data_IF_919148461110
#
_entry.id   IF_919148461110
#
_cell.length_a   1.000
_cell.length_b   1.000
_cell.length_c   1.000
_cell.angle_alpha   90.00
_cell.angle_beta   90.00
_cell.angle_gamma   90.00
#
_symmetry.space_group_name_H-M   'P 1'
#
loop_
_entity.id
_entity.type
_entity.pdbx_description
1 polymer ?
#
# COMPACT_ATOMS: atom_id res chain seq x y z
N UNK A 1 -13.83 26.91 -16.35
CA UNK A 1 -13.44 27.60 -14.75
C UNK A 1 -12.59 25.94 -15.13
N UNK A 2 -10.88 25.95 -14.88
CA UNK A 2 -9.78 26.08 -14.62
C UNK A 2 -9.79 24.67 -12.75
N UNK A 3 -10.07 23.57 -13.10
CA UNK A 3 -10.19 22.76 -12.15
C UNK A 3 -9.11 22.66 -11.39
N UNK A 4 -8.41 23.67 -10.65
CA UNK A 4 -7.32 23.39 -9.40
C UNK A 4 -7.05 21.98 -9.20
N UNK A 5 -6.16 21.24 -9.84
CA UNK A 5 -5.66 20.10 -9.53
C UNK A 5 -5.13 20.30 -7.80
N UNK A 6 -5.38 19.17 -7.22
CA UNK A 6 -5.17 18.85 -5.89
C UNK A 6 -3.71 18.98 -5.81
N UNK A 7 -2.86 19.51 -5.45
CA UNK A 7 -1.45 19.55 -5.16
C UNK A 7 -0.73 19.17 -3.86
N UNK A 8 0.03 18.26 -3.81
CA UNK A 8 0.63 17.90 -2.27
C UNK A 8 1.28 19.42 -1.85
N UNK A 9 0.72 20.09 -0.28
CA UNK A 9 1.32 20.93 0.79
C UNK A 9 2.64 20.82 0.61
N UNK A 10 3.34 19.82 0.27
CA UNK A 10 4.41 20.12 0.84
C UNK A 10 5.53 18.91 0.34
N UNK A 11 6.68 19.10 -0.73
CA UNK A 11 7.42 17.91 -1.25
C UNK A 11 7.71 16.59 0.02
N UNK A 12 7.82 16.78 1.30
CA UNK A 12 8.21 16.21 2.05
C UNK A 12 7.13 15.45 2.74
N UNK A 13 5.66 15.89 2.49
CA UNK A 13 4.73 15.00 2.78
C UNK A 13 4.48 14.02 1.82
N UNK A 14 4.65 14.86 0.22
CA UNK A 14 4.85 13.70 -0.91
C UNK A 14 5.75 12.53 -0.28
N UNK A 15 6.77 12.57 0.05
CA UNK A 15 8.24 11.26 0.44
C UNK A 15 7.44 10.71 1.78
N UNK A 16 6.59 11.29 2.73
CA UNK A 16 6.21 10.12 3.43
C UNK A 16 5.08 9.49 3.15
N UNK A 17 4.27 10.33 2.54
CA UNK A 17 2.90 9.42 1.68
C UNK A 17 3.95 8.33 1.01
N UNK A 18 4.65 8.41 -0.08
CA UNK A 18 5.20 7.36 -1.11
C UNK A 18 6.20 6.35 0.35
N UNK A 19 6.42 6.93 0.87
CA UNK A 19 7.22 5.83 2.25
C UNK A 19 6.23 4.98 2.90
N UNK A 20 5.48 5.75 3.42
CA UNK A 20 4.51 5.29 4.21
C UNK A 20 3.63 4.23 3.16
N UNK A 21 3.40 4.41 1.67
CA UNK A 21 2.56 3.53 1.10
C UNK A 21 3.60 1.91 0.39
N UNK A 22 5.47 2.37 0.56
CA UNK A 22 5.90 0.90 0.70
C UNK A 22 6.11 0.36 1.53
N UNK A 23 5.68 0.90 2.84
CA UNK A 23 6.01 0.12 4.60
C UNK A 23 4.76 -0.52 4.43
N UNK A 24 4.67 -1.87 4.71
CA UNK A 24 3.38 -2.90 4.36
C UNK A 24 4.04 -4.37 4.67
N UNK A 25 3.00 -5.31 5.02
CA UNK A 25 2.90 -7.13 5.34
C UNK A 25 4.34 -7.50 4.73
N UNK A 26 4.76 -7.07 3.41
CA UNK A 26 5.80 -7.34 2.61
C UNK A 26 7.12 -6.96 3.01
N UNK A 27 7.36 -6.24 3.95
CA UNK A 27 8.62 -5.85 4.55
C UNK A 27 8.42 -5.86 5.86
N UNK A 28 7.76 -5.48 6.69
CA UNK A 28 7.44 -6.14 8.02
C UNK A 28 7.54 -7.62 8.41
N UNK A 29 6.76 -8.24 7.50
CA UNK A 29 6.77 -9.89 8.01
C UNK A 29 7.23 -10.34 6.71
N UNK A 30 6.99 -10.27 5.46
CA UNK A 30 7.36 -11.65 4.41
C UNK A 30 8.86 -11.63 4.43
N UNK A 31 9.74 -10.12 3.99
CA UNK A 31 10.93 -9.72 4.19
C UNK A 31 12.06 -10.21 5.02
N UNK A 32 12.18 -10.44 6.28
CA UNK A 32 12.64 -10.37 7.56
C UNK A 32 12.69 -12.12 7.40
N UNK A 33 11.12 -12.77 7.07
CA UNK A 33 11.46 -14.49 6.94
C UNK A 33 12.06 -14.29 5.80
N UNK A 34 11.48 -14.37 4.87
CA UNK A 34 12.70 -14.79 3.53
C UNK A 34 14.36 -14.82 3.46
N UNK A 35 14.51 -13.37 3.97
CA UNK A 35 16.02 -13.33 4.71
C UNK A 35 16.61 -14.23 5.14
N UNK A 36 15.65 -14.65 6.27
CA UNK A 36 16.43 -15.62 7.01
C UNK A 36 16.86 -17.01 6.68
N UNK A 37 15.78 -17.42 5.50
CA UNK A 37 16.02 -18.83 4.75
C UNK A 37 16.97 -18.89 3.79
N UNK A 38 17.05 -17.89 3.30
CA UNK A 38 17.80 -17.90 1.91
C UNK A 38 19.22 -17.23 2.12
N UNK A 39 19.87 -17.13 3.40
CA UNK A 39 21.37 -16.85 3.71
C UNK A 39 21.11 -15.56 4.64
N UNK A 40 20.62 -15.02 4.59
CA UNK A 40 20.57 -13.51 5.66
C UNK A 40 21.42 -12.47 4.77
N UNK A 41 21.97 -11.91 5.41
CA UNK A 41 22.94 -11.01 4.81
C UNK A 41 23.40 -10.71 3.35
N UNK A 42 23.72 -12.22 2.46
CA UNK A 42 23.91 -12.37 1.14
C UNK A 42 22.54 -12.16 0.21
N UNK A 43 21.17 -12.39 1.08
CA UNK A 43 20.01 -11.97 0.23
C UNK A 43 20.30 -10.71 0.31
N UNK A 44 20.59 -9.74 1.03
CA UNK A 44 19.99 -8.76 1.01
C UNK A 44 20.92 -7.95 0.94
N UNK A 45 22.05 -8.39 0.47
CA UNK A 45 23.13 -7.53 -0.54
C UNK A 45 22.54 -7.40 -2.16
N UNK A 46 22.45 -9.46 -2.38
CA UNK A 46 21.62 -8.87 -3.93
C UNK A 46 20.21 -8.72 -3.88
N UNK A 47 20.09 -8.79 -3.09
CA UNK A 47 18.02 -7.67 -3.10
C UNK A 47 18.89 -5.95 -3.15
N UNK A 48 19.19 -5.43 -2.46
CA UNK A 48 19.68 -4.00 -2.51
C UNK A 48 20.59 -3.80 -3.96
N UNK A 49 21.22 -5.02 -4.41
CA UNK A 49 21.55 -4.94 -5.73
C UNK A 49 20.43 -4.11 -6.87
N UNK A 50 19.44 -5.47 -6.85
CA UNK A 50 18.45 -5.28 -7.50
C UNK A 50 17.34 -4.40 -7.52
N UNK A 51 17.41 -3.29 -6.27
CA UNK A 51 16.55 -2.60 -6.05
C UNK A 51 17.65 -1.23 -6.48
N UNK A 52 18.57 -1.48 -6.54
CA UNK A 52 19.64 -0.23 -7.53
C UNK A 52 19.38 -0.03 -8.32
N UNK A 53 19.92 -1.22 -9.49
CA UNK A 53 20.08 -1.30 -10.77
C UNK A 53 18.46 -1.62 -11.70
N UNK A 54 17.08 -2.27 -10.57
CA UNK A 54 15.97 -2.48 -11.50
C UNK A 54 15.19 -1.45 -10.88
N UNK A 55 15.14 -1.47 -9.27
CA UNK A 55 13.75 -0.67 -9.00
C UNK A 55 14.05 0.95 -9.15
N UNK A 56 15.17 1.06 -8.90
CA UNK A 56 15.32 2.81 -9.33
C UNK A 56 15.02 3.14 -10.24
N UNK A 57 15.31 2.81 -11.54
CA UNK A 57 15.38 3.26 -12.95
C UNK A 57 13.60 2.73 -13.39
N UNK A 58 12.86 1.97 -12.50
CA UNK A 58 11.44 1.57 -12.36
C UNK A 58 10.58 2.76 -12.11
N UNK A 59 11.16 3.12 -10.57
CA UNK A 59 10.57 4.50 -10.11
C UNK A 59 10.77 5.83 -10.64
N UNK A 60 11.31 6.11 -11.19
CA UNK A 60 11.52 7.04 -12.18
C UNK A 60 11.51 7.33 -12.81
N UNK A 61 10.78 6.42 -13.99
CA UNK A 61 10.14 6.01 -14.54
C UNK A 61 8.85 6.65 -14.52
N UNK A 62 8.01 5.94 -13.64
CA UNK A 62 6.57 5.86 -13.18
C UNK A 62 6.55 7.11 -12.78
N UNK A 63 7.49 8.06 -12.07
CA UNK A 63 7.12 9.21 -11.87
C UNK A 63 7.46 10.28 -12.69
N UNK A 64 8.45 10.08 -13.24
CA UNK A 64 8.09 10.75 -14.94
C UNK A 64 6.70 11.01 -15.57
N UNK A 65 6.57 9.37 -16.06
CA UNK A 65 5.20 9.31 -16.46
C UNK A 65 4.17 10.46 -15.60
N UNK A 66 3.85 10.08 -14.41
CA UNK A 66 2.66 10.67 -13.80
C UNK A 66 3.11 11.95 -13.71
N UNK A 67 4.12 12.54 -13.65
CA UNK A 67 4.86 14.29 -13.80
C UNK A 67 4.15 14.69 -15.03
N UNK A 68 4.72 14.18 -15.99
CA UNK A 68 4.56 14.39 -16.95
C UNK A 68 2.47 14.78 -18.07
N UNK A 69 2.51 13.29 -17.33
CA UNK A 69 1.00 13.55 -18.34
C UNK A 69 -0.09 13.70 -17.10
N UNK A 70 0.08 13.80 -15.71
CA UNK A 70 -1.18 14.07 -15.01
C UNK A 70 -2.54 13.78 -15.44
N UNK A 71 -2.26 12.96 -15.54
CA UNK A 71 -3.88 11.88 -15.65
C UNK A 71 -3.85 10.73 -14.86
N UNK A 72 -4.94 9.70 -14.80
CA UNK A 72 -5.57 8.84 -14.05
C UNK A 72 -4.14 8.03 -14.72
N UNK A 73 -3.93 6.41 -14.13
CA UNK A 73 -2.64 5.77 -14.99
C UNK A 73 -3.10 5.54 -16.88
N UNK A 74 -4.47 4.78 -16.70
CA UNK A 74 -4.97 4.85 -18.38
C UNK A 74 -4.60 5.50 -18.95
N UNK A 75 -4.95 6.80 -18.76
CA UNK A 75 -4.58 8.11 -19.88
C UNK A 75 -3.47 8.72 -19.59
N UNK A 76 -2.98 8.02 -18.55
CA UNK A 76 -1.33 8.98 -18.50
C UNK A 76 -0.23 7.88 -19.71
N UNK A 77 -0.42 6.54 -19.52
CA UNK A 77 -0.10 5.66 -20.66
C UNK A 77 -0.40 6.13 -22.10
N UNK A 78 -1.81 6.36 -22.64
CA UNK A 78 -2.10 6.67 -23.43
C UNK A 78 -1.49 7.91 -23.71
N UNK A 79 -1.27 8.64 -22.99
CA UNK A 79 -1.14 10.45 -23.36
C UNK A 79 0.58 10.10 -23.73
N UNK A 80 1.46 9.63 -23.17
CA UNK A 80 2.94 9.61 -22.96
C UNK A 80 2.99 8.59 -24.61
N UNK A 81 2.33 7.87 -24.61
CA UNK A 81 2.52 7.07 -26.25
C UNK A 81 2.26 7.78 -27.37
N UNK A 82 0.87 8.52 -27.30
CA UNK A 82 0.70 9.43 -28.33
C UNK A 82 2.15 10.35 -28.73
N UNK A 83 2.22 11.35 -27.52
CA UNK A 83 3.04 12.26 -27.86
C UNK A 83 4.71 11.48 -28.60
N UNK A 84 5.02 10.21 -27.89
CA UNK A 84 6.14 9.26 -28.28
C UNK A 84 5.65 8.79 -29.89
N UNK A 85 5.04 9.16 -30.54
CA UNK A 85 4.07 8.37 -31.60
C UNK A 85 4.31 7.07 -31.61
N UNK A 86 3.90 6.31 -30.32
CA UNK A 86 3.47 5.22 -30.39
C UNK A 86 1.92 4.94 -30.50
N UNK A 87 1.40 3.45 -30.94
CA UNK A 87 0.03 3.05 -30.78
C UNK A 87 -0.43 3.33 -29.12
N UNK A 88 -1.76 3.66 -29.29
CA UNK A 88 -2.77 3.64 -28.57
C UNK A 88 -3.05 2.71 -27.04
N UNK A 89 -2.33 1.39 -27.69
CA UNK A 89 -2.73 0.38 -26.49
C UNK A 89 -2.07 0.40 -25.90
N UNK A 90 -0.91 1.41 -25.58
CA UNK A 90 -0.07 1.40 -24.21
C UNK A 90 -1.27 1.34 -23.32
N UNK A 91 -2.07 1.87 -22.81
CA UNK A 91 -3.30 2.53 -22.12
C UNK A 91 -3.34 1.13 -21.75
N UNK A 92 -3.44 -0.46 -21.97
CA UNK A 92 -3.61 -1.34 -21.64
C UNK A 92 -2.65 -1.53 -20.14
N UNK A 93 -1.61 -1.35 -20.58
CA UNK A 93 -0.82 -1.33 -19.50
C UNK A 93 -1.01 -0.52 -18.08
N UNK A 94 -1.60 0.43 -18.11
CA UNK A 94 -2.28 1.19 -17.04
C UNK A 94 -3.73 0.75 -16.66
N UNK A 95 -4.17 0.41 -17.96
CA UNK A 95 -5.38 -0.84 -17.40
C UNK A 95 -5.18 -1.96 -16.07
N UNK A 96 -4.17 -2.32 -16.70
CA UNK A 96 -3.39 -3.67 -15.68
C UNK A 96 -3.22 -3.55 -14.22
N UNK A 97 -2.43 -2.05 -14.67
CA UNK A 97 -2.22 -1.50 -12.96
C UNK A 97 -2.85 -1.51 -12.17
N UNK A 98 -4.39 -0.43 -12.69
CA UNK A 98 -5.38 -0.58 -11.82
C UNK A 98 -5.92 -1.78 -11.69
N UNK A 99 -6.57 -2.44 -12.01
CA UNK A 99 -6.68 -4.12 -12.14
C UNK A 99 -6.18 -4.85 -11.00
N UNK A 100 -4.63 -4.88 -11.15
CA UNK A 100 -4.07 -4.82 -9.67
C UNK A 100 -4.09 -4.45 -8.84
N UNK A 101 -4.06 -3.35 -8.95
CA UNK A 101 -4.00 -2.45 -7.96
C UNK A 101 -5.71 -2.76 -7.32
N UNK A 102 -7.03 -3.16 -7.76
CA UNK A 102 -7.79 -3.42 -6.92
C UNK A 102 -7.68 -4.99 -6.40
N UNK A 103 -6.83 -5.71 -7.10
CA UNK A 103 -6.86 -6.96 -6.41
C UNK A 103 -5.86 -7.24 -5.59
N UNK A 104 -5.17 -6.42 -5.16
CA UNK A 104 -3.93 -6.12 -4.07
C UNK A 104 -5.14 -5.45 -3.16
N UNK A 105 -5.79 -4.15 -3.08
CA UNK A 105 -6.86 -4.24 -2.42
C UNK A 105 -7.91 -4.78 -1.61
N UNK A 106 -8.43 -6.00 -2.28
CA UNK A 106 -9.14 -6.66 -2.14
C UNK A 106 -8.37 -7.96 -0.66
N UNK A 107 -7.23 -8.20 -1.52
CA UNK A 107 -6.89 -9.12 -0.48
C UNK A 107 -6.33 -8.26 0.92
N UNK A 108 -5.39 -6.73 0.97
CA UNK A 108 -4.69 -6.61 1.84
C UNK A 108 -6.00 -5.86 3.20
N UNK A 109 -7.08 -5.14 2.61
CA UNK A 109 -8.22 -4.50 3.20
C UNK A 109 -8.75 -6.30 4.40
N UNK A 110 -8.28 -7.37 4.32
CA UNK A 110 -8.90 -8.79 4.48
C UNK A 110 -8.11 -8.59 6.28
N UNK A 111 -6.81 -8.51 5.31
CA UNK A 111 -5.68 -8.48 6.62
C UNK A 111 -5.22 -7.56 7.47
N UNK A 112 -5.72 -6.19 6.56
CA UNK A 112 -5.60 -4.92 7.99
C UNK A 112 -6.81 -5.17 8.69
N UNK A 113 -8.18 -6.06 8.26
CA UNK A 113 -9.44 -6.35 9.29
C UNK A 113 -8.70 -6.67 10.12
N UNK A 114 -8.35 -7.85 10.19
CA UNK A 114 -7.06 -8.65 11.03
C UNK A 114 -6.18 -7.59 12.20
N UNK A 115 -5.34 -7.23 11.86
CA UNK A 115 -4.71 -6.28 12.36
C UNK A 115 -5.51 -5.16 13.35
N UNK A 116 -6.44 -4.95 12.78
CA UNK A 116 -7.62 -4.20 13.93
C UNK A 116 -8.15 -4.35 14.61
N UNK A 117 -8.12 -6.31 14.67
CA UNK A 117 -8.69 -6.76 15.71
C UNK A 117 -7.44 -7.46 16.52
N UNK A 118 -6.67 -7.75 16.08
CA UNK A 118 -5.29 -7.51 17.05
C UNK A 118 -4.96 -6.44 18.18
N UNK A 119 -5.06 -5.09 17.01
CA UNK A 119 -4.88 -4.06 18.10
C UNK A 119 -6.00 -3.85 19.20
N UNK A 120 -7.11 -4.10 18.95
CA UNK A 120 -8.44 -3.93 19.76
C UNK A 120 -8.32 -4.67 20.86
N UNK A 121 -7.67 -5.99 20.92
CA UNK A 121 -7.67 -6.82 21.63
C UNK A 121 -6.66 -6.66 22.83
N UNK A 122 -5.71 -6.11 22.32
CA UNK A 122 -4.64 -5.50 22.76
C UNK A 122 -4.56 -4.05 23.55
N UNK A 123 -5.14 -3.62 23.19
CA UNK A 123 -6.02 -1.94 23.64
C UNK A 123 -7.00 -2.44 24.63
N UNK A 124 -7.98 -3.38 24.79
CA UNK A 124 -9.09 -3.62 25.77
C UNK A 124 -8.28 -4.63 27.01
N UNK A 125 -6.86 -5.43 26.55
CA UNK A 125 -6.28 -5.94 27.47
C UNK A 125 -7.23 -7.47 27.68
N UNK A 126 -7.83 -8.16 26.20
CA UNK A 126 -8.75 -8.70 26.65
C UNK A 126 -8.25 -10.44 26.69
N UNK A 127 -7.16 -9.96 25.70
CA UNK A 127 -6.50 -11.25 25.66
C UNK A 127 -4.92 -11.14 24.72
N UNK A 128 -3.64 -11.21 25.82
CA UNK A 128 -2.36 -10.80 25.64
C UNK A 128 -2.37 -12.27 25.74
N UNK A 129 -1.82 -12.71 24.39
CA UNK A 129 -1.10 -14.23 23.95
C UNK A 129 0.28 -13.65 24.40
N UNK A 130 0.42 -14.99 25.52
CA UNK A 130 1.76 -15.27 25.69
C UNK A 130 2.62 -17.01 25.71
N UNK A 131 2.21 -17.40 24.63
CA UNK A 131 2.26 -18.61 23.70
C UNK A 131 1.76 -18.70 22.39
N UNK A 132 3.17 -19.06 21.77
CA UNK A 132 3.02 -19.65 20.15
C UNK A 132 1.65 -20.36 19.80
N UNK A 133 0.94 -21.28 21.08
CA UNK A 133 -0.05 -22.17 20.86
C UNK A 133 -1.54 -21.09 21.10
N UNK A 134 -1.44 -20.38 21.87
CA UNK A 134 -2.04 -19.45 22.01
C UNK A 134 -2.44 -18.57 20.91
N UNK A 135 -1.52 -17.81 20.25
CA UNK A 135 -1.16 -17.50 18.93
C UNK A 135 -2.25 -17.77 18.38
N UNK A 136 -1.84 -18.74 17.74
CA UNK A 136 -2.47 -20.26 16.83
C UNK A 136 -4.04 -20.18 17.02
N UNK A 137 -4.39 -20.55 18.28
CA UNK A 137 -5.67 -20.61 18.12
C UNK A 137 -6.46 -19.50 18.62
N UNK A 138 -5.78 -18.50 18.67
CA UNK A 138 -6.32 -17.11 18.25
C UNK A 138 -6.92 -17.14 16.91
N UNK A 139 -5.54 -17.08 16.16
CA UNK A 139 -5.55 -16.94 14.61
C UNK A 139 -6.42 -17.80 13.77
N UNK A 140 -6.46 -19.20 14.51
CA UNK A 140 -7.81 -19.95 13.94
C UNK A 140 -9.34 -19.32 14.31
N UNK A 141 -9.68 -19.28 15.48
CA UNK A 141 -10.90 -18.45 15.80
C UNK A 141 -11.00 -17.43 15.27
N UNK A 142 -9.97 -16.79 15.02
CA UNK A 142 -10.13 -15.55 13.76
C UNK A 142 -10.80 -15.69 12.46
N UNK A 143 -9.84 -16.72 12.21
CA UNK A 143 -10.51 -17.09 10.44
C UNK A 143 -11.46 -17.71 10.54
N UNK A 144 -11.45 -18.85 11.46
CA UNK A 144 -12.97 -19.58 11.29
C UNK A 144 -14.33 -18.79 11.62
N UNK A 145 -14.25 -17.18 11.69
CA UNK A 145 -15.29 -16.62 12.56
C UNK A 145 -15.90 -15.53 11.09
N UNK A 146 -16.12 -15.85 10.32
CA UNK A 146 -16.59 -14.81 9.07
C UNK A 146 -17.47 -13.57 9.24
N UNK A 147 -18.11 -13.88 10.43
CA UNK A 147 -18.83 -12.50 11.27
C UNK A 147 -17.87 -11.80 11.50
N UNK A 148 -17.26 -11.88 12.01
CA UNK A 148 -15.95 -11.11 12.66
C UNK A 148 -15.01 -10.27 11.82
N UNK A 149 -14.88 -11.17 10.43
CA UNK A 149 -14.04 -11.00 9.54
C UNK A 149 -14.97 -10.54 8.94
N UNK A 150 -15.68 -10.19 8.44
CA UNK A 150 -16.81 -8.87 7.67
C UNK A 150 -17.05 -7.84 8.35
N UNK A 151 -16.81 -7.92 9.92
CA UNK A 151 -16.78 -6.23 10.69
C UNK A 151 -15.69 -5.91 10.71
N UNK A 152 -14.39 -6.31 10.46
CA UNK A 152 -13.17 -5.62 10.89
C UNK A 152 -12.97 -5.53 9.57
N UNK A 153 -12.88 -5.90 8.78
CA UNK A 153 -13.12 -5.58 7.12
C UNK A 153 -13.50 -4.73 6.61
N UNK A 154 -15.34 -4.64 7.05
CA UNK A 154 -15.99 -3.26 7.06
C UNK A 154 -15.62 -1.96 7.44
N UNK A 155 -15.14 -2.00 8.94
CA UNK A 155 -14.68 -0.87 9.80
C UNK A 155 -13.06 -0.47 9.15
N UNK A 156 -12.20 -1.27 8.68
CA UNK A 156 -11.01 -0.82 7.60
C UNK A 156 -11.60 0.18 6.65
N UNK A 157 -12.68 -0.62 5.63
CA UNK A 157 -12.78 -0.03 4.83
C UNK A 157 -13.75 1.27 4.68
N UNK A 158 -14.38 1.36 5.83
CA UNK A 158 -14.99 2.72 5.97
C UNK A 158 -13.89 4.06 6.37
N UNK A 159 -13.25 3.44 6.99
CA UNK A 159 -11.78 4.44 7.77
C UNK A 159 -11.02 4.76 5.86
N UNK A 160 -10.85 3.71 5.26
CA UNK A 160 -10.20 4.41 3.97
C UNK A 160 -11.43 4.48 3.10
N UNK A 161 -12.28 4.43 2.60
CA UNK A 161 -13.20 5.29 1.81
C UNK A 161 -13.35 6.78 2.38
N UNK A 162 -13.51 7.05 3.77
CA UNK A 162 -13.80 8.31 4.65
C UNK A 162 -12.11 8.89 4.67
N UNK A 163 -11.35 8.52 4.35
CA UNK A 163 -9.87 9.12 4.30
C UNK A 163 -9.85 9.33 2.80
N UNK A 164 -10.23 8.36 1.45
CA UNK A 164 -9.84 9.11 0.15
C UNK A 164 -10.94 9.82 -0.10
N UNK A 165 -12.13 9.57 0.19
CA UNK A 165 -13.37 11.10 -0.13
C UNK A 165 -13.01 12.02 0.58
N UNK A 166 -12.46 12.40 1.20
CA UNK A 166 -11.82 13.66 1.81
C UNK A 166 -10.50 14.15 0.86
N UNK A 167 -10.30 13.41 0.01
CA UNK A 167 -9.33 13.66 -1.02
C UNK A 167 -7.60 14.16 -0.76
N UNK A 168 -6.64 14.61 -1.34
CA UNK A 168 -5.49 15.11 -0.94
C UNK A 168 -5.08 15.37 0.58
N UNK A 169 -5.47 16.92 0.45
CA UNK A 169 -4.89 17.60 1.66
C UNK A 169 -5.78 17.53 2.49
N UNK A 170 -6.89 16.86 3.15
CA UNK A 170 -8.08 16.54 3.80
C UNK A 170 -7.76 15.36 4.68
N UNK A 171 -7.94 14.22 3.56
CA UNK A 171 -7.66 13.31 3.79
C UNK A 171 -6.23 12.77 3.49
N UNK A 172 -5.33 12.27 2.56
CA UNK A 172 -4.19 11.72 2.63
C UNK A 172 -2.89 12.41 3.34
N UNK A 173 -2.82 13.81 3.28
CA UNK A 173 -1.88 14.67 3.76
C UNK A 173 -2.29 14.32 5.92
N UNK A 174 -3.45 14.42 5.78
CA UNK A 174 -3.32 14.22 7.43
C UNK A 174 -3.71 13.14 7.95
N UNK A 175 -3.74 11.68 7.10
CA UNK A 175 -3.66 10.47 7.20
C UNK A 175 -2.08 9.87 7.01
N UNK A 176 -1.38 10.86 6.41
CA UNK A 176 -0.33 10.73 6.37
C UNK A 176 0.46 11.44 8.15
N UNK A 177 0.34 12.54 8.05
CA UNK A 177 0.85 13.22 9.26
C UNK A 177 0.69 12.55 10.74
N UNK A 178 -0.47 11.52 10.85
CA UNK A 178 -1.12 11.10 11.71
C UNK A 178 -0.14 9.87 12.03
N UNK A 179 -0.06 8.76 10.97
CA UNK A 179 0.39 7.97 11.08
C UNK A 179 1.61 7.31 11.34
N UNK A 180 2.66 8.42 10.06
CA UNK A 180 3.98 8.25 9.76
C UNK A 180 4.76 8.41 10.94
N UNK A 181 4.33 9.35 11.95
CA UNK A 181 5.03 9.12 13.31
C UNK A 181 5.06 7.89 14.12
N UNK A 182 4.25 6.91 13.72
CA UNK A 182 3.68 5.63 14.41
C UNK A 182 4.35 4.78 13.87
N UNK A 183 5.13 4.83 12.63
CA UNK A 183 5.87 3.81 11.79
C UNK A 183 6.91 3.57 11.98
#
# INVERSE_FOLDING_TARGET
>A
KSIMRATWSSPWLFILAATGSAVGLGNIWRFPYITGENGGGAFVLLYLFFVFFMGLPILFSEILIGKRAQKNPINAMKFVAQESGAGEHWKFIGALGVIAGCLILSFYSVIAGWCLSYVSDYVTAESLVSSFEEANEKLNHLINSPFTLIIWHTLFMLVTVVIVARGLKKGFELATKALMPVL
#
